data_IF_455277856911
#
_entry.id   IF_455277856911
#
_cell.length_a   1.000
_cell.length_b   1.000
_cell.length_c   1.000
_cell.angle_alpha   90.00
_cell.angle_beta   90.00
_cell.angle_gamma   90.00
#
_symmetry.space_group_name_H-M   'P 1'
#
loop_
_entity.id
_entity.type
_entity.pdbx_description
1 polymer ?
#
# COMPACT_ATOMS: atom_id res chain seq x y z
N UNK A 1 -6.12 14.22 36.35
CA UNK A 1 -5.35 12.98 36.33
C UNK A 1 -3.91 13.50 36.19
N UNK A 2 -2.92 12.98 37.72
CA UNK A 2 -1.63 14.01 37.22
C UNK A 2 -0.30 13.21 35.89
N UNK A 3 0.32 14.24 35.44
CA UNK A 3 0.58 13.68 34.10
C UNK A 3 1.89 12.81 34.45
N UNK A 4 2.16 11.78 33.79
CA UNK A 4 2.87 11.03 34.03
C UNK A 4 4.65 11.43 33.82
N UNK A 5 4.78 11.04 35.21
CA UNK A 5 6.64 11.35 35.80
C UNK A 5 7.06 10.25 34.60
N UNK A 6 8.16 11.01 33.99
CA UNK A 6 9.22 11.14 32.97
C UNK A 6 10.20 10.07 33.92
N UNK A 7 10.51 8.80 33.50
CA UNK A 7 11.56 8.07 33.66
C UNK A 7 11.43 7.17 34.82
N UNK A 8 10.70 5.84 34.66
CA UNK A 8 10.92 4.84 35.30
C UNK A 8 12.66 4.40 35.30
N UNK A 9 13.42 4.29 36.35
CA UNK A 9 14.41 3.43 36.09
C UNK A 9 14.24 2.04 35.93
N UNK A 10 14.37 1.65 34.57
CA UNK A 10 15.12 0.24 34.65
C UNK A 10 16.02 0.12 35.67
N UNK A 11 15.57 -1.74 36.01
CA UNK A 11 16.46 -1.86 37.43
C UNK A 11 17.62 -1.88 36.43
N UNK A 12 18.91 -1.71 37.02
CA UNK A 12 19.84 -1.77 36.60
C UNK A 12 20.17 -3.61 36.02
N UNK A 13 20.31 -4.07 34.80
CA UNK A 13 21.11 -5.01 34.64
C UNK A 13 22.55 -4.78 34.94
N UNK A 14 22.66 -5.25 36.32
CA UNK A 14 24.31 -5.06 37.05
C UNK A 14 24.66 -6.71 36.80
N UNK A 15 25.40 -6.56 35.61
CA UNK A 15 26.11 -7.50 34.53
C UNK A 15 27.34 -7.65 35.81
N UNK A 16 27.34 -9.05 36.38
CA UNK A 16 27.98 -8.95 37.41
C UNK A 16 29.68 -9.07 37.30
N UNK A 17 30.29 -9.49 35.82
CA UNK A 17 31.13 -9.22 35.22
C UNK A 17 31.23 -8.80 33.77
N UNK A 18 32.11 -8.11 33.38
CA UNK A 18 32.42 -7.63 32.33
C UNK A 18 34.18 -7.96 31.89
N UNK A 19 33.73 -8.79 30.96
CA UNK A 19 35.11 -8.77 30.23
C UNK A 19 35.51 -8.05 29.43
N UNK A 20 36.40 -7.36 29.80
CA UNK A 20 37.31 -6.18 28.75
C UNK A 20 38.52 -6.81 27.66
N UNK A 21 37.84 -7.23 26.56
CA UNK A 21 38.76 -7.50 25.08
C UNK A 21 39.10 -6.35 24.54
N UNK A 22 40.70 -5.80 24.40
CA UNK A 22 41.20 -5.25 24.03
C UNK A 22 41.28 -5.12 22.80
N UNK A 23 40.72 -5.97 21.91
CA UNK A 23 41.03 -6.23 20.66
C UNK A 23 39.73 -5.61 19.87
N UNK A 24 37.97 -5.97 20.51
CA UNK A 24 37.51 -5.55 20.72
C UNK A 24 37.14 -4.03 20.79
N UNK A 25 37.45 -3.50 21.42
CA UNK A 25 38.21 -1.82 22.05
C UNK A 25 38.57 -1.31 20.65
N UNK A 26 39.53 -1.81 20.40
CA UNK A 26 40.52 -0.88 19.05
C UNK A 26 39.18 -1.01 17.99
N UNK A 27 38.72 -2.04 17.64
CA UNK A 27 37.72 -2.44 16.92
C UNK A 27 36.42 -0.94 16.62
N UNK A 28 36.00 -0.80 18.25
CA UNK A 28 35.48 0.08 18.80
C UNK A 28 35.84 1.32 18.14
N UNK A 29 37.06 1.41 18.97
CA UNK A 29 37.72 2.63 18.62
C UNK A 29 37.95 3.09 17.52
N UNK A 30 38.43 2.46 16.04
CA UNK A 30 38.19 2.64 14.66
C UNK A 30 37.34 2.09 13.71
N UNK A 31 36.27 1.46 14.23
CA UNK A 31 35.26 0.85 13.22
C UNK A 31 34.07 1.65 12.92
N UNK A 32 34.00 3.35 13.46
CA UNK A 32 33.07 4.16 13.28
C UNK A 32 32.30 3.82 12.27
N UNK A 33 32.69 4.03 10.99
CA UNK A 33 31.71 3.63 10.08
C UNK A 33 30.96 2.42 9.75
N UNK A 34 31.93 1.11 10.28
CA UNK A 34 31.30 -0.36 9.91
C UNK A 34 30.44 -0.40 11.20
N UNK A 35 29.74 0.85 12.56
CA UNK A 35 29.10 0.25 13.46
C UNK A 35 27.70 1.21 12.68
N UNK A 36 28.26 2.40 12.07
CA UNK A 36 27.11 2.89 11.72
C UNK A 36 26.33 2.75 10.53
N UNK A 37 26.67 1.94 9.91
CA UNK A 37 26.31 1.15 8.70
C UNK A 37 25.23 -0.45 9.37
N UNK A 38 26.35 -0.89 10.43
CA UNK A 38 25.57 -2.29 11.10
C UNK A 38 24.39 -1.37 12.17
N UNK A 39 24.29 0.13 12.26
CA UNK A 39 22.72 0.15 13.28
C UNK A 39 22.09 0.65 12.22
N UNK A 40 22.46 1.13 11.02
CA UNK A 40 21.50 1.02 9.87
C UNK A 40 20.85 0.15 9.71
N UNK A 41 21.65 -1.16 9.59
CA UNK A 41 21.15 -2.72 8.75
C UNK A 41 20.09 -3.07 9.84
N UNK A 42 20.61 -3.13 11.23
CA UNK A 42 19.91 -3.62 12.19
C UNK A 42 18.52 -2.97 12.36
N UNK A 43 18.80 -1.73 11.78
CA UNK A 43 17.29 -1.26 12.33
C UNK A 43 16.15 -1.09 11.07
N UNK A 44 16.69 -1.53 9.76
CA UNK A 44 16.48 -2.17 8.98
C UNK A 44 15.55 -3.29 8.93
N UNK A 45 16.40 -4.07 9.46
CA UNK A 45 15.88 -5.45 9.45
C UNK A 45 15.17 -5.17 10.80
N UNK A 46 15.20 -4.96 11.56
CA UNK A 46 14.28 -4.66 12.86
C UNK A 46 13.05 -4.24 12.29
N UNK A 47 12.77 -3.06 11.32
CA UNK A 47 11.46 -2.70 10.79
C UNK A 47 11.23 -4.14 9.70
N UNK A 48 11.84 -4.70 8.96
CA UNK A 48 11.61 -5.85 8.13
C UNK A 48 10.94 -6.69 8.85
N UNK A 49 11.40 -6.99 9.58
CA UNK A 49 10.82 -8.41 10.89
C UNK A 49 9.46 -7.65 11.78
N UNK A 50 9.45 -6.73 11.70
CA UNK A 50 7.94 -6.06 12.95
C UNK A 50 6.86 -5.90 11.34
N UNK A 51 7.47 -5.49 10.23
CA UNK A 51 6.26 -5.47 8.85
C UNK A 51 5.93 -7.13 8.37
N UNK A 52 6.73 -7.93 8.33
CA UNK A 52 6.00 -9.35 8.40
C UNK A 52 5.56 -9.98 9.24
N UNK A 53 5.92 -9.34 10.80
CA UNK A 53 4.49 -9.81 11.38
C UNK A 53 3.33 -9.29 11.66
N UNK A 54 3.64 -8.45 10.41
CA UNK A 54 2.13 -7.32 11.15
C UNK A 54 1.05 -7.84 10.12
N UNK A 55 1.58 -7.86 9.29
CA UNK A 55 1.92 -8.73 7.79
C UNK A 55 0.81 -10.27 7.89
N UNK A 56 1.77 -11.23 8.82
CA UNK A 56 0.91 -12.24 9.36
C UNK A 56 -0.06 -12.07 10.11
N UNK A 57 0.04 -11.30 11.26
CA UNK A 57 -1.21 -11.09 12.20
C UNK A 57 -2.51 -10.82 11.42
N UNK A 58 -2.09 -9.61 10.54
CA UNK A 58 -3.56 -9.26 9.39
C UNK A 58 -4.36 -10.36 8.42
N UNK A 59 -3.22 -11.04 8.10
CA UNK A 59 -3.66 -12.23 7.36
C UNK A 59 -4.53 -13.40 8.10
N UNK A 60 -4.19 -13.38 9.74
CA UNK A 60 -5.17 -14.20 10.61
C UNK A 60 -5.88 -13.81 10.98
N UNK A 61 -6.01 -12.34 11.64
CA UNK A 61 -7.51 -11.73 11.47
C UNK A 61 -8.24 -11.77 10.58
N UNK A 62 -8.05 -11.62 9.09
CA UNK A 62 -8.43 -11.82 7.85
C UNK A 62 -9.27 -13.23 8.02
N UNK A 63 -8.52 -14.22 8.25
CA UNK A 63 -8.60 -15.64 8.23
C UNK A 63 -10.01 -15.88 9.32
N UNK A 64 -9.54 -14.94 10.55
CA UNK A 64 -10.69 -15.39 11.71
C UNK A 64 -11.81 -14.62 11.61
N UNK A 65 -12.06 -13.49 10.67
CA UNK A 65 -13.19 -13.18 10.45
C UNK A 65 -13.80 -13.61 9.46
N UNK A 66 -13.16 -13.79 8.43
CA UNK A 66 -14.11 -14.57 7.54
C UNK A 66 -14.26 -15.91 8.41
N UNK A 67 -14.23 -16.69 9.01
CA UNK A 67 -14.65 -17.71 9.70
C UNK A 67 -15.51 -17.85 10.41
N UNK A 68 -15.49 -16.36 11.64
CA UNK A 68 -16.33 -16.03 12.20
C UNK A 68 -17.26 -15.63 11.49
N UNK A 69 -17.72 -14.92 10.32
CA UNK A 69 -18.66 -14.49 9.74
C UNK A 69 -19.64 -15.37 8.83
N UNK A 70 -18.69 -16.90 8.35
CA UNK A 70 -19.22 -18.03 7.94
C UNK A 70 -19.91 -19.03 9.39
N UNK A 71 -19.47 -18.92 10.38
CA UNK A 71 -20.10 -19.25 11.62
C UNK A 71 -21.30 -18.27 11.81
N UNK A 72 -21.55 -17.28 12.01
CA UNK A 72 -22.64 -16.91 12.31
C UNK A 72 -23.61 -17.00 10.77
N UNK A 73 -23.16 -17.27 9.44
CA UNK A 73 -24.35 -17.53 8.63
C UNK A 73 -24.87 -18.76 8.33
N UNK A 74 -23.89 -19.62 8.87
CA UNK A 74 -24.72 -20.97 9.05
C UNK A 74 -25.09 -20.82 10.61
N UNK A 75 -24.89 -20.26 11.61
CA UNK A 75 -25.72 -19.92 12.69
C UNK A 75 -26.85 -19.67 12.31
N UNK A 76 -27.09 -18.40 11.54
CA UNK A 76 -28.35 -17.84 10.85
C UNK A 76 -29.55 -18.50 10.32
N UNK A 77 -28.51 -19.11 9.34
CA UNK A 77 -29.23 -20.29 8.71
C UNK A 77 -29.75 -21.62 9.21
N UNK A 78 -29.06 -22.08 10.18
CA UNK A 78 -30.00 -22.92 11.07
C UNK A 78 -30.67 -22.90 11.87
N UNK A 79 -30.75 -21.20 12.14
CA UNK A 79 -31.95 -20.31 13.06
C UNK A 79 -33.36 -20.50 12.11
N UNK A 80 -33.41 -20.15 10.71
CA UNK A 80 -34.10 -20.24 10.19
C UNK A 80 -34.64 -21.14 9.87
N UNK A 81 -33.78 -22.50 9.52
CA UNK A 81 -34.30 -23.93 9.12
C UNK A 81 -34.46 -24.23 10.38
N UNK A 82 -34.71 -24.30 11.72
CA UNK A 82 -35.13 -24.69 12.80
C UNK A 82 -36.79 -24.28 12.65
N UNK A 83 -37.90 -25.33 12.55
CA UNK A 83 -39.21 -25.18 12.77
C UNK A 83 -39.38 -24.78 14.42
N UNK A 84 -40.05 -24.13 14.37
CA UNK A 84 -40.78 -23.57 15.48
C UNK A 84 -41.48 -24.81 16.47
N UNK A 85 -41.28 -26.19 15.48
CA UNK A 85 -41.71 -27.03 15.98
C UNK A 85 -41.01 -28.33 16.63
N UNK A 86 -39.79 -27.44 16.85
CA UNK A 86 -39.17 -28.67 17.57
C UNK A 86 -38.62 -28.81 19.25
N UNK A 87 -39.69 -28.78 19.84
CA UNK A 87 -40.36 -29.31 20.82
C UNK A 87 -40.01 -30.87 20.68
N UNK A 88 -39.51 -31.10 22.12
CA UNK A 88 -39.07 -32.39 22.27
C UNK A 88 -39.81 -33.73 21.58
N UNK A 89 -40.68 -34.15 20.52
CA UNK A 89 -41.13 -35.27 20.09
C UNK A 89 -42.14 -34.92 19.19
N UNK A 90 -41.98 -35.38 18.07
CA UNK A 90 -43.27 -36.13 17.55
C UNK A 90 -41.94 -36.52 16.41
N UNK A 91 -41.86 -37.52 15.75
CA UNK A 91 -42.04 -38.77 14.74
C UNK A 91 -42.63 -37.75 13.30
N UNK A 92 -42.38 -37.44 12.06
CA UNK A 92 -42.42 -37.47 10.92
C UNK A 92 -41.23 -37.83 10.09
N UNK A 93 -41.84 -39.22 9.27
CA UNK A 93 -41.14 -39.72 8.48
C UNK A 93 -41.33 -38.50 6.70
N UNK A 94 -40.12 -37.59 6.56
CA UNK A 94 -39.90 -36.95 5.13
C UNK A 94 -39.10 -37.64 4.36
N UNK A 95 -39.59 -38.43 3.47
CA UNK A 95 -38.96 -39.16 2.48
C UNK A 95 -38.29 -37.88 1.75
N UNK A 96 -36.99 -38.20 1.72
CA UNK A 96 -36.08 -37.43 0.64
C UNK A 96 -36.28 -38.13 -0.86
N UNK A 97 -37.31 -37.49 -1.67
CA UNK A 97 -37.86 -37.70 -3.15
C UNK A 97 -36.22 -36.77 -3.89
N UNK A 98 -35.39 -38.17 -3.93
CA UNK A 98 -33.74 -37.33 -4.63
C UNK A 98 -34.49 -36.80 -6.11
N UNK A 99 -34.30 -35.64 -5.96
CA UNK A 99 -34.34 -34.89 -7.07
C UNK A 99 -32.85 -34.89 -7.58
N UNK A 100 -32.40 -36.06 -8.41
CA UNK A 100 -31.16 -36.18 -9.32
C UNK A 100 -31.30 -35.42 -10.12
N UNK A 101 -31.03 -34.13 -9.83
CA UNK A 101 -30.20 -33.19 -10.92
C UNK A 101 -29.07 -32.83 -10.77
N UNK A 102 -28.70 -33.81 -11.50
CA UNK A 102 -27.30 -34.38 -12.50
C UNK A 102 -26.80 -33.26 -12.87
N UNK A 103 -25.79 -32.75 -12.63
CA UNK A 103 -24.94 -31.58 -12.99
C UNK A 103 -24.61 -31.79 -14.24
N UNK A 104 -25.53 -31.06 -15.40
CA UNK A 104 -24.66 -31.04 -16.65
C UNK A 104 -23.94 -30.60 -16.38
N UNK A 105 -22.78 -31.38 -16.40
CA UNK A 105 -21.09 -30.52 -15.89
C UNK A 105 -20.98 -29.05 -17.54
N UNK A 106 -20.63 -28.28 -17.03
CA UNK A 106 -20.27 -26.76 -18.02
C UNK A 106 -19.80 -27.81 -18.98
N UNK A 107 -21.00 -27.10 -20.16
CA UNK A 107 -21.29 -27.39 -21.76
C UNK A 107 -20.51 -26.39 -21.97
N UNK A 108 -19.30 -26.85 -22.66
CA UNK A 108 -18.59 -26.04 -23.82
C UNK A 108 -19.52 -24.92 -24.69
N UNK A 109 -20.42 -23.81 -24.20
CA UNK A 109 -20.76 -22.78 -24.81
C UNK A 109 -19.57 -21.86 -24.76
N UNK A 110 -18.67 -22.17 -26.00
CA UNK A 110 -17.37 -21.31 -26.03
C UNK A 110 -18.01 -19.64 -25.69
N UNK A 111 -17.40 -19.01 -24.71
CA UNK A 111 -17.38 -18.30 -24.08
C UNK A 111 -17.32 -16.89 -24.89
N UNK A 112 -18.14 -15.95 -24.74
CA UNK A 112 -18.37 -14.74 -25.76
C UNK A 112 -17.13 -13.96 -25.83
N UNK A 113 -16.02 -13.58 -26.69
CA UNK A 113 -15.02 -12.83 -26.83
C UNK A 113 -15.04 -11.60 -25.70
N UNK A 114 -14.02 -11.89 -24.82
CA UNK A 114 -13.81 -11.48 -23.80
C UNK A 114 -13.05 -9.67 -23.97
N UNK A 115 -12.91 -9.61 -25.03
CA UNK A 115 -12.67 -7.82 -25.98
C UNK A 115 -13.73 -6.88 -25.54
N UNK A 116 -13.72 -6.37 -24.61
CA UNK A 116 -14.54 -5.10 -24.28
C UNK A 116 -13.62 -3.87 -24.03
N UNK A 117 -14.38 -2.70 -24.57
CA UNK A 117 -13.98 -1.16 -23.70
C UNK A 117 -15.17 -0.66 -22.99
N UNK A 118 -14.28 -0.49 -21.79
CA UNK A 118 -15.31 0.10 -21.28
C UNK A 118 -14.90 1.34 -20.09
N UNK A 119 -15.60 2.46 -20.34
CA UNK A 119 -15.39 3.91 -20.40
C UNK A 119 -15.54 4.24 -18.55
N UNK A 120 -14.87 4.90 -17.96
CA UNK A 120 -14.87 5.08 -16.64
C UNK A 120 -14.73 6.67 -16.52
N UNK A 121 -15.87 7.45 -15.47
CA UNK A 121 -16.22 8.85 -15.74
C UNK A 121 -16.24 8.70 -14.20
N UNK A 122 -14.88 9.23 -13.93
CA UNK A 122 -14.90 10.05 -12.10
C UNK A 122 -15.06 11.11 -12.13
N UNK A 123 -15.33 12.15 -11.28
CA UNK A 123 -15.91 13.49 -11.59
C UNK A 123 -14.29 14.04 -12.39
N UNK A 124 -13.08 14.14 -12.35
CA UNK A 124 -12.08 14.76 -12.68
C UNK A 124 -11.41 13.92 -13.85
N UNK A 125 -12.15 12.67 -13.74
CA UNK A 125 -11.06 11.57 -14.76
C UNK A 125 -11.98 10.43 -15.98
N UNK A 126 -11.54 10.92 -17.22
CA UNK A 126 -12.27 9.93 -18.24
C UNK A 126 -10.71 9.12 -18.41
N UNK A 127 -11.19 7.57 -17.99
CA UNK A 127 -9.84 6.57 -17.99
C UNK A 127 -11.19 5.62 -18.72
N UNK A 128 -10.61 4.70 -19.64
CA UNK A 128 -10.58 4.05 -21.07
C UNK A 128 -10.16 2.57 -20.32
N UNK A 129 -10.88 1.44 -19.65
CA UNK A 129 -9.96 0.40 -19.46
C UNK A 129 -10.07 -0.56 -20.99
N UNK A 130 -9.24 -0.97 -21.21
CA UNK A 130 -9.18 -2.15 -22.34
C UNK A 130 -9.37 -3.34 -21.87
N UNK A 131 -9.71 -4.24 -21.91
CA UNK A 131 -9.81 -5.80 -21.42
C UNK A 131 -9.56 -6.67 -23.15
N UNK A 132 -8.48 -7.08 -23.03
CA UNK A 132 -8.28 -8.07 -24.11
C UNK A 132 -7.93 -9.67 -23.31
N UNK A 133 -8.00 -10.27 -24.13
CA UNK A 133 -7.81 -11.86 -24.19
C UNK A 133 -6.47 -12.03 -24.31
N UNK A 134 -5.59 -12.84 -23.25
CA UNK A 134 -4.11 -13.05 -23.18
C UNK A 134 -3.95 -14.50 -23.10
N UNK A 135 -2.79 -15.32 -23.83
CA UNK A 135 -2.75 -16.54 -23.92
C UNK A 135 -1.67 -17.00 -22.83
N UNK A 136 -1.84 -17.45 -21.93
CA UNK A 136 -0.43 -18.22 -21.09
C UNK A 136 0.32 -19.60 -21.78
N UNK A 137 1.26 -19.22 -22.37
CA UNK A 137 2.08 -20.68 -23.11
C UNK A 137 3.42 -20.48 -21.87
N UNK A 138 4.31 -21.53 -21.70
CA UNK A 138 5.28 -21.93 -21.36
C UNK A 138 6.32 -21.08 -21.81
N UNK A 139 6.68 -20.12 -22.64
CA UNK A 139 7.01 -19.31 -23.10
C UNK A 139 6.78 -18.02 -22.67
N UNK A 140 5.37 -17.94 -22.31
CA UNK A 140 5.47 -16.28 -22.05
C UNK A 140 3.65 -16.09 -21.85
N UNK A 141 3.40 -14.48 -22.04
CA UNK A 141 1.84 -13.73 -21.78
C UNK A 141 1.98 -13.44 -23.38
N UNK A 142 0.85 -14.05 -24.25
CA UNK A 142 0.84 -13.77 -25.46
C UNK A 142 -0.33 -12.87 -26.00
N UNK A 143 -1.12 -12.21 -26.64
CA UNK A 143 -2.10 -12.15 -26.94
C UNK A 143 -2.60 -12.83 -28.14
N UNK A 144 -3.90 -13.21 -27.95
CA UNK A 144 -4.81 -14.38 -28.78
C UNK A 144 -4.96 -13.59 -30.24
N UNK A 145 -4.02 -14.84 -30.52
CA UNK A 145 -4.34 -13.98 -32.35
C UNK A 145 -3.04 -13.25 -32.65
N UNK A 146 -1.66 -12.82 -32.19
CA UNK A 146 -0.88 -12.26 -33.21
C UNK A 146 0.46 -13.33 -32.89
N UNK A 147 0.00 -15.21 -33.43
CA UNK A 147 1.03 -15.98 -33.71
C UNK A 147 0.71 -15.99 -35.51
N UNK A 148 -0.19 -15.64 -35.89
CA UNK A 148 -0.54 -15.44 -37.06
C UNK A 148 -0.25 -13.97 -38.08
N UNK A 149 0.45 -13.71 -36.78
CA UNK A 149 0.79 -12.02 -38.00
C UNK A 149 2.22 -11.98 -37.90
N UNK A 150 3.18 -12.33 -36.92
CA UNK A 150 4.85 -12.12 -36.43
C UNK A 150 5.48 -13.13 -38.12
N UNK A 151 5.10 -13.70 -38.62
CA UNK A 151 5.55 -14.49 -39.78
C UNK A 151 5.79 -14.45 -40.93
N UNK A 152 4.64 -12.79 -41.17
CA UNK A 152 4.61 -11.75 -42.29
C UNK A 152 5.57 -10.36 -42.19
N UNK A 153 6.21 -9.84 -40.54
CA UNK A 153 6.58 -8.73 -40.49
C UNK A 153 8.19 -8.75 -40.43
N UNK A 154 9.05 -10.01 -40.28
CA UNK A 154 10.21 -9.82 -39.96
C UNK A 154 10.79 -9.97 -41.03
N UNK A 155 10.31 -9.54 -42.39
CA UNK A 155 11.04 -8.84 -43.34
C UNK A 155 11.34 -7.68 -43.96
N UNK A 156 10.86 -6.67 -42.89
CA UNK A 156 10.96 -5.47 -42.90
C UNK A 156 11.23 -4.45 -41.92
N UNK A 157 12.47 -5.06 -41.30
CA UNK A 157 12.76 -4.43 -39.87
C UNK A 157 14.31 -3.87 -39.71
N UNK A 158 15.13 -4.10 -41.14
CA UNK A 158 16.24 -3.85 -41.37
C UNK A 158 16.82 -3.15 -42.01
N UNK A 159 16.36 -1.68 -41.72
CA UNK A 159 16.30 -0.45 -42.53
C UNK A 159 15.80 0.71 -41.66
N UNK A 160 16.57 0.85 -40.06
CA UNK A 160 16.38 2.28 -39.61
C UNK A 160 16.96 2.48 -38.03
N UNK A 161 17.87 2.59 -38.00
CA UNK A 161 19.02 2.63 -36.70
C UNK A 161 19.55 4.21 -36.69
N UNK A 162 18.90 5.33 -36.55
CA UNK A 162 19.55 6.59 -35.93
C UNK A 162 19.70 7.17 -34.76
N UNK A 163 20.28 6.96 -33.55
CA UNK A 163 20.07 7.51 -32.50
C UNK A 163 18.78 8.68 -32.30
N UNK A 164 17.66 9.10 -32.33
CA UNK A 164 17.01 9.98 -31.78
C UNK A 164 17.68 11.40 -30.64
N UNK A 165 18.88 12.23 -31.29
CA UNK A 165 19.14 13.05 -29.85
C UNK A 165 18.63 13.91 -29.14
N UNK A 166 18.48 13.71 -27.79
CA UNK A 166 17.83 14.49 -27.61
C UNK A 166 18.01 16.50 -27.43
N UNK A 167 16.64 16.65 -28.16
CA UNK A 167 16.27 18.05 -28.41
C UNK A 167 16.24 18.76 -27.20
N UNK A 168 17.51 19.51 -26.47
CA UNK A 168 17.03 20.55 -25.53
C UNK A 168 16.14 21.68 -25.94
N UNK A 169 15.33 21.56 -25.13
CA UNK A 169 14.01 22.45 -24.93
C UNK A 169 14.57 24.02 -25.10
N UNK A 170 13.75 24.87 -25.72
CA UNK A 170 13.77 26.34 -26.01
C UNK A 170 13.71 27.06 -24.91
N UNK A 171 14.06 27.78 -24.04
CA UNK A 171 13.38 28.39 -22.86
C UNK A 171 12.49 30.06 -23.87
N UNK A 172 11.02 29.29 -23.42
CA UNK A 172 10.38 30.60 -23.11
C UNK A 172 9.99 31.07 -22.07
N UNK A 173 9.81 32.35 -21.94
CA UNK A 173 9.92 33.21 -20.73
C UNK A 173 8.07 33.06 -19.74
N UNK A 174 7.45 32.19 -20.24
CA UNK A 174 5.92 31.86 -19.85
C UNK A 174 6.04 30.34 -19.24
N UNK A 175 5.95 30.35 -18.07
CA UNK A 175 5.47 29.26 -17.29
C UNK A 175 4.59 28.09 -17.61
N UNK A 176 4.77 27.05 -18.14
CA UNK A 176 3.45 26.13 -18.40
C UNK A 176 2.83 25.62 -17.15
N UNK A 177 1.77 25.94 -17.34
CA UNK A 177 0.77 25.93 -16.21
C UNK A 177 0.86 24.52 -15.80
N UNK A 178 1.56 23.41 -16.44
CA UNK A 178 1.65 21.96 -15.56
C UNK A 178 2.79 21.93 -14.54
N UNK A 179 3.45 23.01 -14.31
CA UNK A 179 4.46 22.97 -13.25
C UNK A 179 3.42 22.89 -11.54
N UNK A 180 2.30 22.20 -11.82
CA UNK A 180 1.58 21.78 -10.64
C UNK A 180 1.89 20.38 -9.79
N UNK A 181 2.17 19.55 -11.09
CA UNK A 181 1.97 18.30 -10.63
C UNK A 181 3.64 17.78 -10.68
N UNK A 182 4.65 18.78 -10.30
CA UNK A 182 5.82 18.32 -10.18
C UNK A 182 5.94 18.36 -8.83
N UNK A 183 5.94 17.37 -8.44
CA UNK A 183 6.17 16.91 -6.66
C UNK A 183 6.82 17.68 -5.89
N UNK A 184 6.42 18.72 -5.16
CA UNK A 184 7.19 19.64 -4.82
C UNK A 184 8.78 19.17 -3.59
N UNK A 185 9.40 19.39 -4.88
CA UNK A 185 11.22 18.86 -4.18
C UNK A 185 11.03 19.50 -2.48
N UNK A 186 11.21 18.22 -1.72
CA UNK A 186 11.45 17.97 -0.23
C UNK A 186 12.37 19.54 0.20
N UNK A 187 12.26 20.09 0.96
CA UNK A 187 12.59 21.28 1.38
C UNK A 187 13.93 20.75 1.79
N UNK A 188 15.42 21.59 1.73
CA UNK A 188 16.02 21.13 2.71
C UNK A 188 15.98 21.63 4.05
N UNK A 189 15.97 20.81 5.16
CA UNK A 189 15.91 21.15 6.98
C UNK A 189 17.10 22.65 6.61
N UNK A 190 16.38 23.27 6.46
CA UNK A 190 17.17 24.85 7.18
C UNK A 190 16.92 24.71 8.69
N UNK A 191 17.49 25.02 9.28
CA UNK A 191 16.90 25.36 10.85
C UNK A 191 16.29 26.14 11.28
N UNK A 192 15.81 27.63 10.30
CA UNK A 192 14.66 28.02 10.76
C UNK A 192 13.86 28.23 9.43
N UNK A 193 13.11 28.15 9.45
CA UNK A 193 11.58 28.45 8.76
C UNK A 193 11.55 28.94 7.52
N UNK A 194 10.90 28.03 6.59
CA UNK A 194 10.93 28.06 4.92
C UNK A 194 10.38 29.59 5.06
N UNK A 195 11.51 30.69 3.70
CA UNK A 195 11.02 32.39 3.46
C UNK A 195 9.13 32.12 3.62
N UNK A 196 8.49 31.42 3.60
CA UNK A 196 6.98 31.79 3.35
C UNK A 196 6.76 31.69 4.18
N UNK A 197 6.80 30.58 5.19
CA UNK A 197 6.70 30.09 6.87
C UNK A 197 7.01 31.41 7.53
N UNK A 198 8.34 32.05 7.24
CA UNK A 198 8.92 33.11 8.20
C UNK A 198 7.95 34.33 8.36
N UNK A 199 7.40 34.78 6.76
CA UNK A 199 6.70 35.59 6.49
C UNK A 199 5.24 35.47 7.22
N UNK A 200 4.78 34.09 7.24
CA UNK A 200 3.67 34.29 8.08
C UNK A 200 3.64 34.05 9.61
N UNK A 201 4.43 33.67 10.24
CA UNK A 201 5.05 34.04 11.32
C UNK A 201 5.37 35.85 11.38
N UNK A 202 6.14 36.24 10.83
CA UNK A 202 6.38 37.94 11.05
C UNK A 202 4.75 38.86 11.42
N UNK A 203 3.69 38.13 10.43
CA UNK A 203 2.60 38.60 10.03
C UNK A 203 1.82 38.41 11.53
N UNK A 204 1.94 37.19 11.93
CA UNK A 204 1.14 36.39 12.94
C UNK A 204 1.78 37.82 14.35
N UNK A 205 2.72 37.90 14.64
CA UNK A 205 4.06 38.85 15.72
C UNK A 205 3.64 40.17 15.48
N UNK A 206 3.28 40.86 13.73
CA UNK A 206 2.90 42.06 14.17
C UNK A 206 1.28 42.31 14.19
N UNK A 207 0.81 41.54 14.15
CA UNK A 207 -0.94 41.37 14.68
C UNK A 207 -0.78 41.66 15.78
N UNK A 208 -0.33 40.63 16.63
CA UNK A 208 -0.35 40.11 18.06
C UNK A 208 -0.01 41.43 18.71
N UNK A 209 0.96 42.09 17.81
CA UNK A 209 1.69 43.39 18.89
C UNK A 209 0.59 44.10 18.80
N UNK A 210 0.13 44.39 17.77
CA UNK A 210 -0.73 45.46 17.18
C UNK A 210 -2.40 45.65 18.05
N UNK A 211 -2.05 44.15 18.37
CA UNK A 211 -3.36 44.23 19.31
C UNK A 211 -3.28 44.28 20.73
N UNK A 212 -1.73 43.80 21.04
CA UNK A 212 -1.50 44.54 22.36
C UNK A 212 -1.58 45.89 22.98
N UNK A 213 -0.74 46.69 21.53
CA UNK A 213 -0.24 47.98 21.75
C UNK A 213 -1.69 48.91 21.72
N UNK A 214 -3.00 48.38 21.18
CA UNK A 214 -4.48 48.93 21.14
C UNK A 214 -5.11 48.56 22.62
N UNK A 215 -4.73 47.56 23.16
CA UNK A 215 -5.39 47.27 24.61
C UNK A 215 -4.63 48.29 25.10
N UNK A 216 -3.83 48.13 25.26
CA UNK A 216 -2.65 49.18 26.62
C UNK A 216 -2.80 50.26 26.02
N UNK A 217 -3.68 50.81 24.75
CA UNK A 217 -3.94 52.26 24.96
C UNK A 217 -5.16 52.26 24.82
N UNK A 218 -6.18 52.13 25.34
CA UNK A 218 -7.49 51.93 25.39
C UNK A 218 -8.02 51.49 27.14
N UNK A 219 -7.21 51.06 27.59
CA UNK A 219 -6.92 50.65 29.34
C UNK A 219 -6.32 52.34 30.02
#
# INVERSE_FOLDING_TARGET
>A
MPPPTKRRRTEPTAVEEITFDLSARQEYLTGFHKRKLQRAKQAQEAAAKRAKAERIEHRKQIREERKADLERHVREVNALLVPADAAPGVDDERESSGSDDEWSGITDLEPPPIDHEAEYVDEDKYTTVTVEAMDVTREGLFKAGQEDAEENEEQARDASEEPASEKKRRWTKDKPKDAGHRGKKKKRNFRYESKAERKATRYKERSKNKKQARERKSG
#
